data_IF_338946617695
#
_entry.id   IF_338946617695
#
_cell.length_a   1.000
_cell.length_b   1.000
_cell.length_c   1.000
_cell.angle_alpha   90.00
_cell.angle_beta   90.00
_cell.angle_gamma   90.00
#
_symmetry.space_group_name_H-M   'P 1'
#
loop_
_entity.id
_entity.type
_entity.pdbx_description
1 polymer ?
#
# COMPACT_ATOMS: atom_id res chain seq x y z
N UNK A 1 0.63 20.78 0.16
CA UNK A 1 1.68 19.84 0.29
C UNK A 1 0.67 18.20 -0.12
N UNK A 2 1.62 17.52 -0.30
CA UNK A 2 0.90 16.18 -1.26
C UNK A 2 1.13 15.11 -0.14
N UNK A 3 0.52 14.16 -0.47
CA UNK A 3 0.04 12.93 0.25
C UNK A 3 0.12 11.69 -0.60
N UNK A 4 0.54 10.68 -0.06
CA UNK A 4 -0.02 9.73 -0.78
C UNK A 4 -0.48 8.33 0.51
N UNK A 5 -1.89 8.05 -0.08
CA UNK A 5 -2.45 7.39 1.11
C UNK A 5 -2.57 5.61 0.24
N UNK A 6 -2.21 4.96 0.98
CA UNK A 6 -2.26 3.48 0.81
C UNK A 6 -3.30 2.68 1.55
N UNK A 7 -3.85 2.46 0.17
CA UNK A 7 -5.31 1.22 0.77
C UNK A 7 -5.06 -0.20 0.96
N UNK A 8 -5.20 -0.03 2.35
CA UNK A 8 -5.03 -1.59 2.80
C UNK A 8 -6.24 -2.78 3.03
N UNK A 9 -6.76 -3.76 2.36
CA UNK A 9 -7.57 -4.40 2.61
C UNK A 9 -7.70 -5.09 4.34
N UNK A 10 -8.43 -5.64 5.21
CA UNK A 10 -8.36 -5.82 6.09
C UNK A 10 -9.83 -6.72 6.13
N UNK A 11 -9.80 -7.24 7.41
CA UNK A 11 -10.58 -8.49 7.87
C UNK A 11 -12.26 -7.52 8.31
N UNK A 12 -11.43 -6.32 8.87
CA UNK A 12 -12.07 -5.36 9.59
C UNK A 12 -12.64 -3.98 8.35
N UNK A 13 -12.63 -4.39 7.00
CA UNK A 13 -12.10 -3.21 6.26
C UNK A 13 -11.58 -2.60 5.49
N UNK A 14 -11.45 -1.15 4.52
CA UNK A 14 -10.04 -0.55 4.21
C UNK A 14 -9.82 0.29 5.30
N UNK A 15 -8.27 0.11 5.69
CA UNK A 15 -7.41 0.78 5.88
C UNK A 15 -6.75 1.64 5.60
N UNK A 16 -6.24 2.67 6.04
CA UNK A 16 -5.69 4.04 5.04
C UNK A 16 -4.35 4.19 5.62
N UNK A 17 -3.03 4.25 5.18
CA UNK A 17 -2.08 4.67 5.28
C UNK A 17 -1.34 6.03 4.78
N UNK A 18 -1.11 7.05 5.82
CA UNK A 18 -1.08 8.32 4.98
C UNK A 18 0.17 8.88 5.08
N UNK A 19 0.77 8.41 3.89
CA UNK A 19 2.49 9.09 4.04
C UNK A 19 2.89 10.73 2.95
N UNK A 20 3.69 10.99 3.58
CA UNK A 20 4.05 12.36 3.27
C UNK A 20 4.69 12.28 2.02
N UNK A 21 4.52 13.07 0.83
CA UNK A 21 5.19 13.51 -0.60
C UNK A 21 6.22 14.16 -0.38
N UNK A 22 7.59 13.72 -0.69
CA UNK A 22 8.42 14.74 -0.95
C UNK A 22 8.71 15.28 -2.10
N UNK A 23 10.19 15.05 -2.57
CA UNK A 23 10.42 15.01 -4.13
C UNK A 23 10.41 14.05 -5.03
N UNK A 24 10.28 12.87 -4.93
CA UNK A 24 9.46 11.37 -5.41
C UNK A 24 8.08 12.02 -5.46
N UNK A 25 7.55 10.66 -7.01
CA UNK A 25 6.29 11.10 -6.76
C UNK A 25 5.50 10.28 -6.21
N UNK A 26 3.96 9.88 -6.68
CA UNK A 26 3.24 9.40 -5.80
C UNK A 26 3.53 7.48 -6.14
N UNK A 27 3.51 7.45 -7.31
CA UNK A 27 3.62 6.35 -7.91
C UNK A 27 5.25 5.52 -7.31
N UNK A 28 6.19 5.77 -6.76
CA UNK A 28 7.31 5.98 -7.00
C UNK A 28 7.04 5.70 -4.97
N UNK A 29 6.88 6.39 -4.48
CA UNK A 29 6.66 6.34 -2.92
C UNK A 29 5.55 5.35 -2.61
N UNK A 30 4.78 4.94 -3.39
CA UNK A 30 4.17 3.83 -3.37
C UNK A 30 4.45 2.44 -3.56
N UNK A 31 5.48 2.49 -4.46
CA UNK A 31 6.06 1.30 -4.62
C UNK A 31 7.47 0.83 -3.48
N UNK A 32 8.38 2.01 -3.29
CA UNK A 32 8.58 1.95 -2.38
C UNK A 32 8.26 1.22 -1.08
N UNK A 33 7.00 1.35 -0.78
CA UNK A 33 6.26 1.62 0.28
C UNK A 33 5.59 0.09 0.41
N UNK A 34 5.44 -0.77 -1.04
CA UNK A 34 4.66 -1.62 -1.09
C UNK A 34 6.06 -2.44 -1.07
N UNK A 35 7.22 -2.28 -1.55
CA UNK A 35 8.76 -3.15 -1.68
C UNK A 35 8.90 -3.49 -0.35
N UNK A 36 8.91 -2.98 0.70
CA UNK A 36 8.95 -2.73 2.27
C UNK A 36 8.32 -3.23 3.12
N UNK A 37 7.17 -3.16 2.59
CA UNK A 37 6.27 -3.56 3.36
C UNK A 37 5.27 -4.74 3.18
N UNK A 38 5.50 -5.25 2.06
CA UNK A 38 4.37 -6.04 1.82
C UNK A 38 5.53 -6.87 1.05
N UNK A 39 4.92 -8.54 0.95
CA UNK A 39 5.36 -9.50 0.02
C UNK A 39 4.39 -9.94 -0.81
N UNK A 40 4.49 -10.63 -2.21
CA UNK A 40 3.78 -10.93 -3.03
C UNK A 40 3.76 -12.54 -2.59
N UNK A 41 2.45 -12.86 -3.02
CA UNK A 41 2.18 -14.11 -2.66
C UNK A 41 1.39 -14.70 -3.85
N UNK A 42 1.32 -15.37 -4.85
CA UNK A 42 0.71 -16.82 -5.93
C UNK A 42 0.09 -17.99 -5.40
N UNK A 43 -1.02 -17.59 -5.46
CA UNK A 43 -1.60 -18.50 -5.30
C UNK A 43 -3.46 -17.99 -5.41
N UNK A 44 -4.49 -18.64 -4.91
CA UNK A 44 -5.54 -18.21 -5.02
C UNK A 44 -5.99 -17.30 -4.27
N UNK A 45 -5.01 -16.36 -3.45
CA UNK A 45 -5.16 -14.86 -3.09
C UNK A 45 -4.35 -14.37 -3.43
N UNK A 46 -4.07 -13.94 -4.48
CA UNK A 46 -2.60 -13.25 -5.57
C UNK A 46 -2.81 -11.91 -4.98
N UNK A 47 -1.61 -11.01 -4.65
CA UNK A 47 -1.53 -9.88 -4.23
C UNK A 47 -0.06 -9.48 -3.29
N UNK A 48 -0.50 -8.02 -2.82
CA UNK A 48 0.45 -8.03 -1.87
C UNK A 48 0.48 -7.73 -0.69
N UNK A 49 0.94 -8.72 0.24
CA UNK A 49 0.46 -8.97 1.87
C UNK A 49 1.15 -8.47 2.53
N UNK A 50 0.97 -7.47 4.03
CA UNK A 50 1.26 -7.20 4.78
C UNK A 50 1.96 -8.14 5.95
N UNK A 51 2.91 -8.07 6.42
CA UNK A 51 3.39 -9.20 7.69
C UNK A 51 1.88 -9.43 8.55
N UNK A 52 0.90 -8.71 8.67
CA UNK A 52 -0.48 -8.89 9.68
C UNK A 52 -1.36 -9.23 8.46
N UNK A 53 -1.09 -9.56 7.34
CA UNK A 53 -2.10 -10.26 6.21
C UNK A 53 -2.98 -9.68 5.88
N UNK A 54 -2.86 -7.97 5.51
CA UNK A 54 -3.48 -6.99 4.78
C UNK A 54 -2.88 -6.95 3.52
N UNK A 55 -4.13 -6.99 2.71
CA UNK A 55 -3.96 -7.11 1.00
C UNK A 55 -3.83 -5.66 0.63
N UNK A 56 -2.48 -5.22 0.27
CA UNK A 56 -2.60 -3.60 -0.49
C UNK A 56 -3.57 -4.09 -1.54
N UNK A 57 -4.48 -2.76 -1.85
CA UNK A 57 -5.70 -2.64 -2.93
C UNK A 57 -4.81 -1.83 -3.81
N UNK A 58 -4.17 -0.71 -3.48
CA UNK A 58 -4.09 0.44 -4.35
C UNK A 58 -3.55 1.53 -3.61
N UNK A 59 -3.34 2.51 -4.05
CA UNK A 59 -3.02 4.08 -3.11
C UNK A 59 -3.51 4.82 -4.05
N UNK A 60 -3.65 6.02 -3.15
CA UNK A 60 -4.46 7.34 -3.99
C UNK A 60 -3.57 8.66 -3.68
N UNK A 61 -3.07 9.53 -4.42
CA UNK A 61 -2.46 10.62 -4.57
C UNK A 61 -3.59 11.77 -3.89
N UNK A 62 -2.57 12.54 -3.33
CA UNK A 62 -3.61 13.56 -3.02
C UNK A 62 -2.58 15.11 -3.00
#
# INVERSE_FOLDING_TARGET
MKYVIILLLSMSGVEEIKLNSTDLNCGEIANAWREVNTRYYDGPNQGNFTPDGKLMIGYICE
#
